data_IF_692955409481
#
_entry.id   IF_692955409481
#
_cell.length_a   1.000
_cell.length_b   1.000
_cell.length_c   1.000
_cell.angle_alpha   90.00
_cell.angle_beta   90.00
_cell.angle_gamma   90.00
#
_symmetry.space_group_name_H-M   'P 1'
#
loop_
_entity.id
_entity.type
_entity.pdbx_description
1 polymer ?
#
# COMPACT_ATOMS: atom_id res chain seq x y z
N UNK A 1 -64.57 -24.28 -4.98
CA UNK A 1 -64.16 -23.43 -5.93
C UNK A 1 -62.70 -23.46 -5.14
N UNK A 2 -61.58 -23.99 -5.57
CA UNK A 2 -59.90 -23.97 -5.31
C UNK A 2 -59.05 -22.58 -5.54
N UNK A 3 -58.86 -21.94 -4.51
CA UNK A 3 -58.30 -20.73 -4.88
C UNK A 3 -56.82 -20.99 -4.98
N UNK A 4 -56.06 -21.07 -6.08
CA UNK A 4 -54.63 -21.49 -6.41
C UNK A 4 -53.83 -20.04 -6.02
N UNK A 5 -53.13 -20.17 -5.06
CA UNK A 5 -52.04 -19.12 -4.55
C UNK A 5 -50.96 -19.35 -5.57
N UNK A 6 -50.61 -18.64 -6.60
CA UNK A 6 -49.68 -17.95 -7.14
C UNK A 6 -48.39 -17.63 -6.56
N UNK A 7 -47.66 -18.48 -5.74
CA UNK A 7 -46.08 -17.70 -5.59
C UNK A 7 -45.38 -17.37 -5.89
N UNK A 8 -45.20 -16.55 -6.33
CA UNK A 8 -44.01 -15.91 -7.34
C UNK A 8 -42.77 -15.60 -6.47
N UNK A 9 -41.53 -16.50 -6.71
CA UNK A 9 -40.47 -16.30 -6.19
C UNK A 9 -39.39 -15.18 -6.97
N UNK A 10 -40.03 -13.92 -5.71
CA UNK A 10 -38.69 -12.94 -5.97
C UNK A 10 -37.34 -13.00 -6.09
N UNK A 11 -37.05 -13.48 -7.08
CA UNK A 11 -35.68 -13.60 -7.59
C UNK A 11 -35.05 -12.29 -7.38
N UNK A 12 -34.64 -12.35 -6.10
CA UNK A 12 -33.97 -10.62 -5.50
C UNK A 12 -32.47 -10.87 -6.61
N UNK A 13 -31.99 -10.50 -7.50
CA UNK A 13 -31.11 -9.98 -8.40
C UNK A 13 -30.38 -9.28 -7.44
N UNK A 14 -29.34 -9.73 -6.89
CA UNK A 14 -28.29 -8.98 -6.42
C UNK A 14 -27.09 -8.92 -7.54
N UNK A 15 -27.49 -7.30 -7.81
CA UNK A 15 -26.60 -6.70 -8.91
C UNK A 15 -25.32 -6.40 -7.85
N UNK A 16 -24.42 -7.14 -8.22
CA UNK A 16 -23.12 -7.36 -7.69
C UNK A 16 -22.35 -5.97 -7.71
N UNK A 17 -22.86 -4.38 -7.86
CA UNK A 17 -22.09 -3.35 -8.22
C UNK A 17 -20.70 -3.26 -8.59
N UNK A 18 -20.22 -3.63 -9.88
CA UNK A 18 -19.25 -4.27 -10.52
C UNK A 18 -18.38 -2.87 -10.16
N UNK A 19 -16.85 -2.62 -9.01
CA UNK A 19 -16.48 -1.80 -8.39
C UNK A 19 -15.31 -1.93 -9.96
N UNK A 20 -15.66 -0.86 -10.61
CA UNK A 20 -14.36 -0.44 -11.84
C UNK A 20 -13.30 -0.21 -11.13
N UNK A 21 -12.55 -0.40 -10.78
CA UNK A 21 -11.50 0.22 -10.27
C UNK A 21 -10.22 0.25 -11.07
N UNK A 22 -9.44 1.01 -11.72
CA UNK A 22 -9.02 1.49 -12.32
C UNK A 22 -7.24 2.65 -12.04
N UNK A 23 -6.67 2.61 -12.99
CA UNK A 23 -5.39 3.50 -12.39
C UNK A 23 -5.49 4.86 -12.27
N UNK A 24 -6.67 5.48 -13.14
CA UNK A 24 -7.21 6.65 -13.05
C UNK A 24 -7.90 7.12 -11.76
N UNK A 25 -8.08 6.28 -11.18
CA UNK A 25 -9.04 6.89 -9.41
C UNK A 25 -7.71 6.83 -8.25
N UNK A 26 -6.39 6.52 -9.06
CA UNK A 26 -5.10 6.48 -7.75
C UNK A 26 -4.50 7.48 -8.11
N UNK A 27 -3.71 8.64 -8.59
CA UNK A 27 -3.58 9.82 -8.55
C UNK A 27 -3.68 10.84 -7.74
N UNK A 28 -2.76 11.21 -7.17
CA UNK A 28 -2.92 12.00 -5.60
C UNK A 28 -1.52 11.88 -5.06
N UNK A 29 -1.51 12.79 -3.83
CA UNK A 29 -0.68 12.54 -2.36
C UNK A 29 -1.43 11.75 -1.64
N UNK A 30 -0.50 10.86 -0.90
CA UNK A 30 -1.18 10.54 -0.05
C UNK A 30 -0.33 10.12 1.16
N UNK A 31 -0.79 10.52 2.92
CA UNK A 31 -0.19 10.42 3.54
C UNK A 31 -0.09 8.88 4.09
N UNK A 32 0.87 8.26 4.19
CA UNK A 32 1.44 6.76 4.13
C UNK A 32 1.46 6.42 5.59
N UNK A 33 0.95 5.13 6.51
CA UNK A 33 1.81 5.13 7.87
C UNK A 33 1.68 3.67 7.64
N UNK A 34 2.44 2.49 8.05
CA UNK A 34 3.04 1.34 8.48
C UNK A 34 3.22 0.89 9.78
N UNK A 35 3.00 -0.15 10.28
CA UNK A 35 3.80 -1.00 11.37
C UNK A 35 3.02 -2.48 11.20
N UNK A 36 4.02 -2.59 12.76
CA UNK A 36 4.19 -4.29 12.11
C UNK A 36 5.66 -5.23 12.89
N UNK A 37 5.51 -6.09 12.82
CA UNK A 37 7.09 -6.93 12.65
C UNK A 37 8.06 -6.99 11.59
N UNK A 38 9.41 -6.84 11.56
CA UNK A 38 9.97 -7.15 10.44
C UNK A 38 11.25 -7.92 11.58
N UNK A 39 11.34 -9.18 10.92
CA UNK A 39 13.11 -9.93 10.94
C UNK A 39 14.12 -8.77 10.26
N UNK A 40 14.77 -8.46 11.27
CA UNK A 40 16.30 -7.90 11.28
C UNK A 40 17.33 -9.14 11.06
N UNK A 41 18.50 -9.17 10.30
CA UNK A 41 19.58 -10.17 10.15
C UNK A 41 20.68 -9.48 11.07
N UNK A 42 21.36 -10.21 11.77
CA UNK A 42 22.21 -10.43 12.78
C UNK A 42 23.77 -10.90 12.35
N UNK A 43 24.24 -10.09 12.25
CA UNK A 43 25.71 -10.52 12.04
C UNK A 43 25.95 -11.37 12.88
N UNK A 44 26.32 -12.35 12.35
CA UNK A 44 27.00 -14.45 13.29
C UNK A 44 25.82 -14.28 14.48
N UNK A 45 24.59 -13.72 14.54
CA UNK A 45 23.53 -14.30 15.52
C UNK A 45 22.56 -15.13 14.56
N UNK A 46 21.54 -15.53 15.68
CA UNK A 46 20.21 -15.56 14.39
C UNK A 46 19.55 -14.42 13.88
N UNK A 47 18.74 -14.29 13.00
CA UNK A 47 17.85 -13.21 12.94
C UNK A 47 16.82 -12.77 14.55
N UNK A 48 16.25 -11.47 14.31
CA UNK A 48 15.45 -10.97 15.72
C UNK A 48 14.47 -10.01 14.76
N UNK A 49 13.14 -10.48 15.39
CA UNK A 49 12.07 -10.00 15.04
C UNK A 49 11.48 -8.96 15.83
N UNK A 50 11.73 -7.27 15.57
CA UNK A 50 11.47 -6.33 16.36
C UNK A 50 10.19 -5.89 15.57
N UNK A 51 9.89 -4.88 16.71
CA UNK A 51 9.10 -3.90 16.10
C UNK A 51 9.34 -2.90 15.19
N UNK A 52 8.37 -2.16 13.80
CA UNK A 52 8.69 -1.42 13.27
C UNK A 52 7.90 -0.70 12.60
N UNK A 53 7.90 0.62 12.20
CA UNK A 53 7.70 1.66 11.69
C UNK A 53 7.45 2.55 10.64
N UNK A 54 6.57 2.92 9.75
CA UNK A 54 7.22 3.93 8.59
C UNK A 54 6.04 4.87 8.78
N UNK A 55 6.27 6.02 8.44
CA UNK A 55 6.02 7.27 7.93
C UNK A 55 6.25 8.25 6.78
N UNK A 56 5.26 8.51 6.40
CA UNK A 56 5.94 9.32 4.68
C UNK A 56 4.59 9.87 3.76
N UNK A 57 4.64 10.82 2.77
CA UNK A 57 4.01 10.85 1.87
C UNK A 57 4.53 10.78 0.51
N UNK A 58 4.23 10.09 -0.12
CA UNK A 58 3.75 9.46 -1.07
C UNK A 58 2.72 9.94 -2.77
N UNK A 59 3.61 10.16 -3.60
CA UNK A 59 2.56 10.78 -4.48
C UNK A 59 2.51 9.49 -5.84
N UNK A 60 1.06 9.28 -6.16
CA UNK A 60 1.13 8.66 -7.36
C UNK A 60 0.41 9.40 -8.68
N UNK A 61 1.19 9.32 -9.35
CA UNK A 61 0.70 9.80 -10.74
C UNK A 61 0.07 9.18 -12.26
N UNK A 62 -0.53 9.91 -12.85
CA UNK A 62 -1.32 9.25 -13.97
C UNK A 62 -0.59 7.99 -14.90
N UNK A 63 0.33 8.08 -14.49
CA UNK A 63 1.44 6.62 -15.34
C UNK A 63 1.62 5.86 -14.47
N UNK A 64 1.17 6.00 -13.20
CA UNK A 64 1.08 4.61 -11.93
C UNK A 64 2.37 4.30 -11.12
N UNK A 65 3.23 6.04 -11.74
CA UNK A 65 4.52 5.99 -10.83
C UNK A 65 4.44 6.53 -9.56
N UNK A 66 5.55 6.37 -8.57
CA UNK A 66 5.44 6.63 -7.60
C UNK A 66 6.45 7.25 -7.17
N UNK A 67 6.74 8.18 -6.37
CA UNK A 67 7.58 9.40 -5.72
C UNK A 67 7.09 9.61 -4.30
N UNK A 68 8.22 9.71 -3.43
CA UNK A 68 8.17 10.12 -2.02
C UNK A 68 9.33 10.22 -1.67
N UNK A 69 8.90 10.52 0.09
CA UNK A 69 9.98 10.23 0.85
C UNK A 69 9.08 9.77 2.57
N UNK A 70 9.84 9.31 3.18
CA UNK A 70 9.06 8.90 4.29
C UNK A 70 10.53 8.43 5.56
N UNK A 71 9.85 8.06 6.77
CA UNK A 71 10.77 7.98 7.84
C UNK A 71 10.47 6.53 8.13
N UNK A 72 11.75 5.45 8.65
CA UNK A 72 11.48 4.26 8.83
C UNK A 72 12.41 4.38 10.13
N UNK A 73 11.79 3.52 11.48
CA UNK A 73 11.89 3.77 12.46
C UNK A 73 12.12 1.80 12.68
N UNK A 74 13.27 0.96 13.40
CA UNK A 74 13.02 -0.17 13.36
C UNK A 74 13.89 -0.09 15.13
N UNK A 75 13.05 -0.99 15.96
CA UNK A 75 13.41 -0.63 17.42
C UNK A 75 14.92 -2.24 17.30
N UNK A 76 15.83 -1.27 18.09
CA UNK A 76 16.21 -0.12 18.98
C UNK A 76 17.12 0.91 18.18
N UNK A 77 16.94 0.89 16.69
CA UNK A 77 17.78 1.66 16.33
C UNK A 77 17.10 3.00 16.02
N UNK A 78 18.13 4.19 15.36
CA UNK A 78 17.35 4.96 15.50
C UNK A 78 16.43 5.20 14.25
N UNK A 79 15.24 6.20 14.10
CA UNK A 79 14.96 6.48 12.30
C UNK A 79 15.98 6.76 11.06
N UNK A 80 15.33 6.41 10.11
CA UNK A 80 16.20 6.85 9.14
C UNK A 80 15.19 7.26 8.28
N UNK A 81 15.63 7.90 7.02
CA UNK A 81 14.70 8.92 6.07
C UNK A 81 15.29 8.20 4.58
N UNK A 82 14.12 7.78 3.80
CA UNK A 82 14.42 7.53 2.85
C UNK A 82 13.56 8.32 1.70
N UNK A 83 14.11 8.32 0.29
CA UNK A 83 13.62 8.44 -0.61
C UNK A 83 12.93 7.15 -1.33
N UNK A 84 11.43 7.29 -1.97
CA UNK A 84 10.87 6.47 -2.42
C UNK A 84 10.51 6.62 -3.71
N UNK A 85 10.91 5.47 -4.45
CA UNK A 85 10.30 5.40 -5.71
C UNK A 85 9.09 4.21 -6.10
N UNK A 86 8.78 3.94 -7.38
CA UNK A 86 8.03 2.99 -7.44
C UNK A 86 6.90 3.13 -8.80
N UNK A 87 6.20 1.71 -8.77
CA UNK A 87 5.28 1.26 -9.29
C UNK A 87 4.06 0.72 -9.03
N UNK A 88 2.50 1.29 -9.27
CA UNK A 88 1.35 0.62 -8.58
C UNK A 88 0.65 0.24 -10.07
N UNK A 89 0.06 -1.32 -9.60
CA UNK A 89 -1.19 -1.91 -10.97
C UNK A 89 -2.22 -1.97 -9.65
N UNK A 90 -3.40 -2.05 -10.66
CA UNK A 90 -4.54 -2.23 -9.97
C UNK A 90 -5.10 -2.95 -10.66
N UNK A 91 -5.65 -3.57 -10.16
CA UNK A 91 -6.87 -4.40 -10.73
C UNK A 91 -8.44 -3.98 -10.46
N UNK A 92 -9.40 -4.79 -11.30
CA UNK A 92 -10.93 -4.16 -11.23
C UNK A 92 -11.79 -4.49 -10.28
N UNK A 93 -11.16 -5.43 -9.48
CA UNK A 93 -11.71 -5.62 -8.02
C UNK A 93 -11.09 -4.62 -7.03
N UNK A 94 -10.77 -3.63 -7.12
CA UNK A 94 -9.98 -2.79 -6.55
C UNK A 94 -9.05 -3.69 -5.05
N UNK A 95 -8.30 -4.37 -5.75
CA UNK A 95 -6.94 -5.26 -5.57
C UNK A 95 -5.85 -4.24 -6.52
N UNK A 96 -4.53 -4.52 -5.53
CA UNK A 96 -3.50 -4.56 -6.51
C UNK A 96 -2.05 -4.58 -5.85
N UNK A 97 -0.77 -4.07 -6.40
CA UNK A 97 0.53 -4.65 -6.07
C UNK A 97 0.90 -3.00 -5.94
N UNK A 98 1.93 -3.06 -4.93
CA UNK A 98 2.57 -1.69 -4.90
C UNK A 98 3.97 -2.14 -5.06
N UNK A 99 5.06 -1.69 -6.00
CA UNK A 99 6.44 -2.21 -6.45
C UNK A 99 7.21 -0.77 -5.86
N UNK A 100 8.10 -0.87 -4.75
CA UNK A 100 8.68 0.47 -3.89
C UNK A 100 10.00 0.11 -4.03
N UNK A 101 11.12 1.27 -4.59
CA UNK A 101 12.37 1.17 -4.60
C UNK A 101 12.52 2.13 -3.19
N UNK A 102 13.42 2.11 -2.08
CA UNK A 102 13.91 2.93 -1.40
C UNK A 102 15.51 3.29 -1.20
N UNK A 103 15.71 4.39 -1.15
CA UNK A 103 17.21 4.92 -0.97
C UNK A 103 17.46 5.79 0.42
N UNK A 104 17.79 4.97 1.11
CA UNK A 104 18.60 5.95 2.68
C UNK A 104 18.69 7.42 2.00
N UNK A 105 18.88 8.20 3.22
CA UNK A 105 19.35 9.42 2.58
C UNK A 105 20.60 10.31 2.94
N UNK A 106 20.80 8.99 4.00
CA UNK A 106 22.24 9.37 4.67
C UNK A 106 23.33 8.00 4.59
N UNK A 107 23.08 7.74 3.11
CA UNK A 107 24.10 6.57 2.56
C UNK A 107 23.56 5.11 3.15
N UNK A 108 24.14 4.23 2.87
CA UNK A 108 23.41 2.41 2.48
C UNK A 108 23.07 2.25 1.67
N UNK A 109 22.13 0.79 1.64
CA UNK A 109 22.10 -0.38 0.90
C UNK A 109 20.70 0.62 0.23
N UNK A 110 20.09 0.67 -1.67
CA UNK A 110 18.92 0.62 -1.51
C UNK A 110 18.14 -0.57 -1.32
N UNK A 111 17.04 -0.65 -1.28
CA UNK A 111 16.10 -1.71 -0.94
C UNK A 111 14.90 -1.68 -2.04
N UNK A 112 14.32 -2.87 -2.22
CA UNK A 112 13.11 -3.24 -2.38
C UNK A 112 11.87 -3.63 -1.85
N UNK A 113 10.53 -2.93 -1.86
CA UNK A 113 9.52 -3.31 -1.20
C UNK A 113 8.42 -3.89 -1.78
N UNK A 114 7.81 -4.66 -1.63
CA UNK A 114 6.11 -5.48 -2.53
C UNK A 114 5.30 -5.66 -1.48
N UNK A 115 4.34 -4.49 -1.97
CA UNK A 115 2.56 -4.37 -0.91
C UNK A 115 1.68 -5.24 -1.65
N UNK A 116 0.92 -5.71 -1.07
CA UNK A 116 -0.62 -5.94 -2.08
C UNK A 116 -1.43 -4.91 -0.91
N UNK A 117 -2.02 -4.40 -1.92
CA UNK A 117 -3.26 -3.17 -1.69
C UNK A 117 -4.93 -3.47 -1.80
N UNK A 118 -5.77 -3.16 -0.81
CA UNK A 118 -7.32 -3.13 -1.19
C UNK A 118 -7.26 -1.81 -1.34
N UNK A 119 -8.00 -1.13 -2.29
CA UNK A 119 -8.45 0.46 -2.85
C UNK A 119 -9.68 0.73 -2.18
N UNK A 120 -10.48 1.57 -0.89
CA UNK A 120 -11.54 2.09 -1.05
C UNK A 120 -11.69 3.07 -1.39
N UNK A 121 -12.87 2.80 -2.51
CA UNK A 121 -13.56 3.81 -3.45
C UNK A 121 -13.51 5.49 -2.51
N UNK A 122 -14.55 4.79 -1.60
CA UNK A 122 -15.39 6.15 -0.08
C UNK A 122 -14.33 6.83 -0.12
N UNK A 123 -13.61 6.51 0.50
CA UNK A 123 -12.31 7.02 1.06
C UNK A 123 -11.13 7.59 1.05
N UNK A 124 -10.68 6.94 -0.57
CA UNK A 124 -9.77 7.10 -0.84
C UNK A 124 -8.54 6.44 -0.40
N UNK A 125 -8.54 5.34 0.24
CA UNK A 125 -7.53 4.89 1.29
C UNK A 125 -7.13 3.43 0.83
N UNK A 126 -5.64 3.22 0.88
CA UNK A 126 -5.27 2.19 0.19
C UNK A 126 -4.73 1.53 1.74
N UNK A 127 -5.69 -0.19 2.20
CA UNK A 127 -4.95 -0.86 3.00
C UNK A 127 -4.23 -1.49 2.47
N UNK A 128 -2.97 -2.06 2.82
CA UNK A 128 -1.70 -2.54 2.87
C UNK A 128 -1.05 -3.53 3.09
N UNK A 129 -0.66 -4.39 3.07
CA UNK A 129 0.23 -5.34 3.48
C UNK A 129 1.58 -6.01 2.85
N UNK A 130 2.68 -5.50 3.45
CA UNK A 130 3.69 -5.76 3.09
C UNK A 130 4.00 -7.40 2.92
N UNK A 131 4.46 -7.78 1.65
CA UNK A 131 4.87 -8.95 1.42
C UNK A 131 6.32 -9.48 1.66
N UNK A 132 6.97 -8.71 0.79
CA UNK A 132 8.22 -8.65 1.00
C UNK A 132 9.20 -7.46 1.19
N UNK A 133 10.37 -7.57 1.88
CA UNK A 133 11.41 -6.18 1.87
C UNK A 133 12.91 -7.12 1.98
N UNK A 134 13.69 -6.15 0.72
CA UNK A 134 15.06 -6.18 1.04
C UNK A 134 15.54 -4.53 1.01
N UNK A 135 16.04 -4.31 2.06
CA UNK A 135 16.72 -3.18 1.88
C UNK A 135 18.08 -3.00 2.82
N UNK A 136 18.88 -4.10 3.16
CA UNK A 136 20.16 -4.58 3.83
C UNK A 136 19.93 -4.02 5.09
N UNK A 137 18.83 -3.85 5.89
CA UNK A 137 18.57 -4.07 6.95
C UNK A 137 17.33 -4.74 7.57
N UNK A 138 16.41 -5.08 6.91
CA UNK A 138 15.29 -6.26 7.15
C UNK A 138 15.17 -7.05 5.96
N UNK A 139 15.37 -8.46 5.95
CA UNK A 139 14.91 -9.30 4.35
C UNK A 139 13.74 -10.21 4.91
N UNK A 140 13.29 -10.70 3.93
CA UNK A 140 12.15 -11.56 4.00
C UNK A 140 10.61 -11.26 4.01
N UNK A 141 9.71 -11.87 4.86
CA UNK A 141 8.52 -11.63 4.67
C UNK A 141 7.77 -10.98 6.26
N UNK A 142 8.35 -10.16 5.91
CA UNK A 142 7.72 -8.98 7.51
C UNK A 142 6.15 -8.73 7.91
N UNK A 143 5.98 -9.15 8.95
CA UNK A 143 3.73 -8.87 9.10
C UNK A 143 3.86 -7.34 9.71
N UNK A 144 3.40 -6.73 8.52
CA UNK A 144 3.62 -5.27 8.29
C UNK A 144 2.28 -4.95 7.58
N UNK A 145 1.26 -4.31 8.39
CA UNK A 145 0.34 -3.90 8.11
C UNK A 145 0.18 -2.11 7.83
N UNK A 146 -0.20 -1.81 6.32
CA UNK A 146 -0.24 -0.19 6.34
C UNK A 146 -1.69 0.55 5.84
N UNK A 147 -1.10 2.08 5.91
CA UNK A 147 -2.67 2.80 5.30
C UNK A 147 -2.03 3.90 4.59
N UNK A 148 -2.72 3.81 3.35
CA UNK A 148 -2.15 5.25 2.47
C UNK A 148 -3.44 6.19 2.15
N UNK A 149 -3.40 6.90 3.52
CA UNK A 149 -4.40 8.07 3.23
C UNK A 149 -4.60 9.05 2.44
N UNK A 150 -5.43 9.70 1.16
CA UNK A 150 -5.36 10.29 0.37
C UNK A 150 -5.33 11.67 0.68
N UNK A 151 -4.72 12.62 0.71
CA UNK A 151 -4.29 13.77 1.82
C UNK A 151 -4.66 14.84 0.05
N UNK A 152 -4.20 15.02 -0.60
CA UNK A 152 -4.59 16.11 -2.12
C UNK A 152 -4.61 15.10 -3.22
N UNK A 153 -5.72 15.81 -4.45
CA UNK A 153 -5.51 15.19 -5.72
C UNK A 153 -3.76 15.13 -6.18
N UNK A 154 -3.61 15.42 -7.45
CA UNK A 154 -2.61 15.47 -7.82
C UNK A 154 -2.56 16.88 -8.54
N UNK A 155 -1.81 17.59 -7.86
CA UNK A 155 -1.55 19.42 -8.61
C UNK A 155 -1.68 18.72 -10.09
N UNK A 156 -2.70 20.12 -10.99
CA UNK A 156 -3.14 19.63 -12.11
C UNK A 156 -1.48 20.08 -12.86
N UNK A 157 -0.84 19.27 -13.73
CA UNK A 157 0.02 19.85 -14.65
C UNK A 157 0.56 20.61 -14.89
N UNK A 158 -0.20 22.13 -14.97
CA UNK A 158 -0.15 22.57 -15.30
C UNK A 158 0.10 24.33 -14.30
N UNK A 159 1.07 23.37 -13.60
CA UNK A 159 1.83 24.78 -11.73
C UNK A 159 2.70 24.07 -11.71
N UNK A 160 3.55 23.44 -13.29
CA UNK A 160 5.36 23.35 -12.85
C UNK A 160 6.47 24.17 -13.90
#
# INVERSE_FOLDING_TARGET
MKRLILLIPLLAVVAAAQTNCNLSLMPGTYAVSYSGWVTVPMPGAAPVTVPGSILGVISIGYDGKINGAGSVAIAPGPSMDYDVSGTIQINSDCTGTLRLNTKPRLGGPAGTQVDRFIFSLEDRTLLTTMVSINNGYADGYPAVLGTWKRISPVPNAASW
#
